data_IF_985750153159
#
_entry.id   IF_985750153159
#
_cell.length_a   1.000
_cell.length_b   1.000
_cell.length_c   1.000
_cell.angle_alpha   90.00
_cell.angle_beta   90.00
_cell.angle_gamma   90.00
#
_symmetry.space_group_name_H-M   'P 1'
#
loop_
_entity.id
_entity.type
_entity.pdbx_description
1 polymer ?
#
# COMPACT_ATOMS: atom_id res chain seq x y z
N UNK A 1 -81.58 3.87 15.85
CA UNK A 1 -80.35 3.01 15.27
C UNK A 1 -79.57 3.88 14.41
N UNK A 2 -78.00 3.55 15.58
CA UNK A 2 -76.76 4.31 15.37
C UNK A 2 -76.41 3.86 13.94
N UNK A 3 -75.63 4.67 12.99
CA UNK A 3 -74.93 4.14 11.67
C UNK A 3 -73.46 4.99 12.22
N UNK A 4 -72.82 4.39 12.81
CA UNK A 4 -71.41 5.78 13.01
C UNK A 4 -70.55 4.82 11.57
N UNK A 5 -69.65 5.77 10.57
CA UNK A 5 -68.95 5.70 9.83
C UNK A 5 -67.72 5.90 10.04
N UNK A 6 -67.20 4.38 10.51
CA UNK A 6 -65.57 5.00 10.75
C UNK A 6 -64.14 5.96 9.81
N UNK A 7 -64.02 6.86 11.05
CA UNK A 7 -62.95 7.61 9.58
C UNK A 7 -61.38 6.33 9.59
N UNK A 8 -61.55 6.11 8.22
CA UNK A 8 -60.68 5.54 7.86
C UNK A 8 -59.29 6.43 7.37
N UNK A 9 -58.25 6.49 8.72
CA UNK A 9 -57.08 7.09 8.59
C UNK A 9 -56.06 6.18 7.25
N UNK A 10 -56.18 7.44 6.10
CA UNK A 10 -55.24 7.01 5.04
C UNK A 10 -53.49 7.54 5.62
N UNK A 11 -52.79 6.02 5.82
CA UNK A 11 -51.37 5.56 6.53
C UNK A 11 -50.90 6.40 5.33
N UNK A 12 -50.26 7.15 5.21
CA UNK A 12 -48.64 6.97 3.86
C UNK A 12 -48.05 5.76 4.30
N UNK A 13 -47.94 4.84 3.10
CA UNK A 13 -46.77 3.95 3.57
C UNK A 13 -45.94 4.47 2.56
N UNK A 14 -45.03 5.72 2.93
CA UNK A 14 -43.65 5.75 2.60
C UNK A 14 -42.68 4.79 2.82
N UNK A 15 -42.77 3.87 1.38
CA UNK A 15 -41.86 3.16 0.63
C UNK A 15 -40.80 3.62 0.89
N UNK A 16 -40.03 4.14 2.03
CA UNK A 16 -37.96 3.77 1.80
C UNK A 16 -37.85 3.02 0.57
N UNK A 17 -37.56 3.47 -0.79
CA UNK A 17 -36.79 3.24 -1.64
C UNK A 17 -35.23 2.85 -0.57
N UNK A 18 -35.03 1.91 -0.54
CA UNK A 18 -33.92 1.73 -0.11
C UNK A 18 -32.86 1.53 -0.83
N UNK A 19 -32.42 2.66 -1.62
CA UNK A 19 -31.26 2.66 -2.76
C UNK A 19 -30.45 1.44 -2.18
N UNK A 20 -30.14 0.36 -2.79
CA UNK A 20 -29.21 -0.21 -2.66
C UNK A 20 -28.05 0.28 -2.69
N UNK A 21 -27.63 1.26 -1.38
CA UNK A 21 -26.16 1.78 -1.48
C UNK A 21 -24.88 0.81 -2.34
N UNK A 22 -24.72 0.31 -3.72
CA UNK A 22 -23.72 -0.28 -3.96
C UNK A 22 -22.37 0.20 -3.64
N UNK A 23 -21.78 0.60 -2.17
CA UNK A 23 -20.64 0.44 -1.92
C UNK A 23 -19.77 -0.93 -2.53
N UNK A 24 -19.03 -1.11 -2.81
CA UNK A 24 -17.89 -2.19 -2.92
C UNK A 24 -17.84 -2.74 -1.96
N UNK A 25 -17.52 -4.46 -2.33
CA UNK A 25 -17.46 -5.64 -1.17
C UNK A 25 -16.09 -5.46 -0.77
N UNK A 26 -16.07 -6.16 0.51
CA UNK A 26 -14.62 -6.73 1.06
C UNK A 26 -13.42 -7.45 -0.15
N UNK A 27 -14.25 -8.78 -0.79
CA UNK A 27 -13.67 -9.04 -1.81
C UNK A 27 -13.31 -8.22 -2.69
N UNK A 28 -13.87 -7.12 -3.41
CA UNK A 28 -13.16 -6.19 -4.51
C UNK A 28 -12.30 -5.91 -4.14
N UNK A 29 -12.31 -4.97 -3.11
CA UNK A 29 -11.31 -4.40 -2.66
C UNK A 29 -9.90 -4.98 -2.28
N UNK A 30 -10.23 -6.51 -2.08
CA UNK A 30 -8.79 -7.84 -1.87
C UNK A 30 -8.60 -7.83 -3.36
N UNK A 31 -9.75 -8.26 -4.22
CA UNK A 31 -8.99 -8.60 -5.31
C UNK A 31 -8.33 -7.25 -6.38
N UNK A 32 -8.64 -6.03 -5.61
CA UNK A 32 -8.06 -4.92 -6.53
C UNK A 32 -6.78 -4.90 -6.22
N UNK A 33 -6.61 -4.63 -4.75
CA UNK A 33 -5.46 -4.43 -4.21
C UNK A 33 -4.54 -5.89 -4.81
N UNK A 34 -5.05 -7.09 -5.09
CA UNK A 34 -4.22 -8.10 -4.92
C UNK A 34 -3.62 -8.00 -6.48
N UNK A 35 -4.96 -7.86 -7.76
CA UNK A 35 -4.18 -7.27 -9.35
C UNK A 35 -3.30 -6.33 -9.11
N UNK A 36 -3.22 -5.01 -8.32
CA UNK A 36 -2.41 -3.95 -8.34
C UNK A 36 -0.84 -4.75 -8.00
N UNK A 37 -0.87 -4.79 -6.65
CA UNK A 37 0.32 -5.85 -5.97
C UNK A 37 1.15 -6.70 -7.39
N UNK A 38 0.08 -7.52 -7.73
CA UNK A 38 0.95 -8.53 -8.62
C UNK A 38 1.45 -8.00 -10.15
N UNK A 39 0.44 -6.81 -10.46
CA UNK A 39 0.48 -6.24 -11.94
C UNK A 39 1.80 -4.95 -11.52
N UNK A 40 2.27 -4.61 -10.46
CA UNK A 40 2.95 -3.44 -9.94
C UNK A 40 4.69 -3.83 -11.18
N UNK A 41 4.95 -2.78 -11.97
CA UNK A 41 5.76 -2.60 -12.47
C UNK A 41 7.37 -2.70 -12.15
N UNK A 42 7.86 -1.98 -10.90
CA UNK A 42 8.79 -2.91 -10.10
C UNK A 42 8.24 -4.00 -9.09
N UNK A 43 9.02 -5.05 -9.24
CA UNK A 43 8.90 -6.24 -8.49
C UNK A 43 7.48 -6.41 -8.09
N UNK A 44 7.04 -7.56 -9.21
CA UNK A 44 5.42 -7.64 -8.79
C UNK A 44 5.59 -8.85 -7.70
N UNK A 45 4.45 -8.98 -6.91
CA UNK A 45 4.32 -9.69 -5.88
C UNK A 45 3.74 -11.45 -6.49
N UNK A 46 4.28 -12.44 -6.19
CA UNK A 46 3.64 -13.61 -6.31
C UNK A 46 1.78 -13.36 -6.18
N UNK A 47 1.02 -13.95 -6.77
CA UNK A 47 -0.23 -14.30 -6.04
C UNK A 47 -0.52 -14.70 -4.86
N UNK A 48 -0.22 -15.60 -3.99
CA UNK A 48 -0.03 -15.77 -2.51
C UNK A 48 0.55 -14.44 -1.70
N UNK A 49 1.31 -14.22 -1.78
CA UNK A 49 1.43 -13.02 -1.26
C UNK A 49 1.09 -11.91 -1.18
N UNK A 50 0.20 -11.36 -2.60
CA UNK A 50 -0.24 -10.34 -3.09
C UNK A 50 -1.56 -10.39 -1.83
N UNK A 51 -2.32 -11.25 -2.52
CA UNK A 51 -3.63 -11.71 -1.77
C UNK A 51 -3.44 -11.43 0.07
N UNK A 52 -1.81 -12.05 0.77
CA UNK A 52 -1.98 -12.00 1.90
C UNK A 52 -2.38 -11.21 2.47
N UNK A 53 -1.49 -10.14 1.65
CA UNK A 53 -0.97 -8.22 1.92
C UNK A 53 -2.52 -7.84 2.04
N UNK A 54 -3.13 -8.26 0.85
CA UNK A 54 -4.70 -7.61 0.65
C UNK A 54 -5.57 -8.20 1.61
N UNK A 55 -5.71 -9.25 2.06
CA UNK A 55 -6.77 -9.55 3.17
C UNK A 55 -5.83 -8.72 4.60
N UNK A 56 -4.87 -8.66 4.63
CA UNK A 56 -4.35 -8.00 5.95
C UNK A 56 -4.85 -5.94 5.89
N UNK A 57 -4.34 -6.08 4.77
CA UNK A 57 -4.73 -4.64 4.47
C UNK A 57 -6.29 -4.06 4.52
N UNK A 58 -6.94 -4.62 3.98
CA UNK A 58 -8.65 -4.27 3.71
C UNK A 58 -9.28 -4.97 4.76
N UNK A 59 -8.61 -5.86 5.56
CA UNK A 59 -9.29 -6.19 7.30
C UNK A 59 -9.16 -4.62 7.96
N UNK A 60 -7.91 -4.23 7.68
CA UNK A 60 -7.33 -3.62 8.89
C UNK A 60 -8.15 -1.97 8.37
N UNK A 61 -7.83 -1.52 7.30
CA UNK A 61 -8.97 -0.21 6.90
C UNK A 61 -10.02 -0.40 7.38
N UNK A 62 -10.99 -1.77 6.99
CA UNK A 62 -12.38 -1.69 6.14
C UNK A 62 -12.78 -1.07 5.39
N UNK A 63 -13.48 -1.61 4.68
CA UNK A 63 -14.61 -1.28 3.38
C UNK A 63 -15.47 0.24 3.68
N UNK A 64 -15.44 0.49 4.34
CA UNK A 64 -15.68 2.07 5.09
C UNK A 64 -15.26 3.23 4.75
N UNK A 65 -13.92 2.81 5.19
CA UNK A 65 -13.13 3.99 4.90
C UNK A 65 -12.55 3.84 3.84
N UNK A 66 -12.13 2.68 2.81
CA UNK A 66 -11.75 2.38 1.69
C UNK A 66 -12.93 3.06 0.79
N UNK A 67 -14.06 2.81 1.27
CA UNK A 67 -15.55 3.70 0.00
C UNK A 67 -15.72 4.94 -0.35
N UNK A 68 -14.97 5.48 0.87
CA UNK A 68 -14.95 7.11 1.34
C UNK A 68 -14.11 8.10 -0.04
N UNK A 69 -12.73 7.12 0.14
CA UNK A 69 -11.87 7.79 -0.91
C UNK A 69 -11.40 7.04 -2.04
N UNK A 70 -11.96 5.83 -2.09
CA UNK A 70 -11.21 5.10 -3.54
C UNK A 70 -12.74 4.35 -4.07
N UNK A 71 -12.66 4.20 -4.82
CA UNK A 71 -13.02 3.31 -6.13
C UNK A 71 -12.26 1.85 -6.44
N UNK A 72 -12.86 0.82 -6.55
CA UNK A 72 -11.50 -0.05 -7.44
C UNK A 72 -10.72 0.13 -8.34
N UNK A 73 -10.73 0.80 -8.82
CA UNK A 73 -9.98 0.95 -9.97
C UNK A 73 -8.77 1.50 -9.61
N UNK A 74 -8.74 3.20 -8.71
CA UNK A 74 -8.25 3.48 -8.39
C UNK A 74 -7.20 3.23 -7.28
N UNK A 75 -7.96 2.27 -6.54
CA UNK A 75 -7.36 1.56 -5.23
C UNK A 75 -6.62 0.59 -6.03
N UNK A 76 -6.63 -0.25 -6.83
CA UNK A 76 -5.76 -1.12 -7.46
C UNK A 76 -4.23 -0.05 -7.87
N UNK A 77 -4.43 0.78 -8.46
CA UNK A 77 -3.76 1.64 -9.20
C UNK A 77 -2.27 1.92 -8.07
N UNK A 78 -3.17 2.06 -6.95
CA UNK A 78 -2.64 3.10 -5.54
C UNK A 78 -1.95 1.61 -4.72
N UNK A 79 -2.55 0.79 -5.13
CA UNK A 79 -1.97 -0.39 -4.23
C UNK A 79 -1.03 -1.33 -5.37
N UNK A 80 -0.11 -0.76 -6.62
CA UNK A 80 0.78 -0.94 -7.33
C UNK A 80 1.98 0.12 -6.93
N UNK A 81 1.56 1.22 -6.69
CA UNK A 81 2.81 2.51 -5.65
C UNK A 81 2.69 2.09 -4.73
N UNK A 82 2.21 1.52 -3.69
CA UNK A 82 2.06 1.67 -2.31
C UNK A 82 1.84 2.81 -1.67
N UNK A 83 1.01 3.66 -2.51
CA UNK A 83 0.91 4.86 -2.11
C UNK A 83 -0.51 5.33 -1.77
N UNK A 84 -1.18 5.65 -0.73
CA UNK A 84 -2.18 5.78 0.05
C UNK A 84 -2.55 6.97 0.73
N UNK A 85 -2.27 7.93 0.68
CA UNK A 85 -2.28 9.36 0.62
C UNK A 85 -3.84 9.59 1.17
N UNK A 86 -4.57 9.53 0.52
CA UNK A 86 -6.54 9.78 0.61
C UNK A 86 -6.41 8.72 2.40
N UNK A 87 -6.26 7.67 2.40
CA UNK A 87 -6.55 6.77 3.36
C UNK A 87 -6.61 7.95 4.95
N UNK A 88 -5.59 8.97 4.65
CA UNK A 88 -5.24 9.46 6.25
C UNK A 88 -4.56 8.92 7.18
N UNK A 89 -3.69 7.50 6.56
CA UNK A 89 -2.85 6.66 7.50
C UNK A 89 -2.29 7.25 8.66
N UNK A 90 -2.19 6.96 10.07
CA UNK A 90 -1.41 7.38 10.86
C UNK A 90 -0.17 6.73 11.20
N UNK A 91 1.22 7.21 11.15
CA UNK A 91 2.12 6.44 11.69
C UNK A 91 1.86 5.31 11.87
N UNK A 92 1.38 4.89 13.55
CA UNK A 92 1.15 3.59 13.65
C UNK A 92 0.61 2.31 12.64
N UNK A 93 -0.54 2.92 12.35
CA UNK A 93 -1.16 2.17 11.35
C UNK A 93 -0.29 2.05 10.04
N UNK A 94 0.55 2.72 8.97
CA UNK A 94 1.58 2.19 8.35
C UNK A 94 2.44 1.83 8.96
N UNK A 95 2.61 1.51 10.23
CA UNK A 95 4.16 0.72 10.48
C UNK A 95 3.57 -0.82 10.27
N UNK A 96 2.40 -0.43 10.90
CA UNK A 96 1.95 -1.66 11.41
C UNK A 96 1.20 -2.79 9.51
N UNK A 97 0.54 -1.70 9.01
CA UNK A 97 0.84 -2.08 7.37
C UNK A 97 2.31 -2.63 6.72
N UNK A 98 3.25 -2.14 7.28
CA UNK A 98 4.86 -2.74 6.87
C UNK A 98 4.60 -3.72 7.50
N UNK A 99 4.69 -3.98 8.21
CA UNK A 99 4.80 -5.10 9.03
C UNK A 99 4.14 -6.51 8.33
N UNK A 100 2.69 -6.04 7.59
CA UNK A 100 1.37 -6.88 6.82
C UNK A 100 2.63 -7.32 5.81
N UNK A 101 2.82 -6.70 5.22
CA UNK A 101 4.01 -6.98 3.70
C UNK A 101 5.22 -7.64 4.39
N UNK A 102 6.04 -7.57 5.43
CA UNK A 102 7.13 -8.39 5.72
C UNK A 102 6.74 -9.67 6.02
N UNK A 103 5.61 -9.95 7.03
CA UNK A 103 4.97 -11.25 7.42
C UNK A 103 4.39 -11.85 6.43
N UNK A 104 3.83 -11.49 5.43
CA UNK A 104 2.82 -12.30 4.34
C UNK A 104 4.72 -12.43 2.97
N UNK A 105 6.22 -11.85 3.51
CA UNK A 105 6.93 -12.53 2.64
C UNK A 105 7.37 -11.40 1.32
N UNK A 106 6.69 -10.04 1.23
CA UNK A 106 7.11 -9.10 0.70
C UNK A 106 8.71 -8.71 0.89
N UNK A 107 9.15 -8.57 -0.23
CA UNK A 107 10.77 -8.65 -0.85
C UNK A 107 10.64 -6.52 -0.72
N UNK A 108 10.20 -5.96 0.90
CA UNK A 108 10.62 -4.54 0.76
C UNK A 108 11.97 -3.65 0.11
N UNK A 109 13.17 -4.84 0.31
CA UNK A 109 14.26 -4.70 0.37
C UNK A 109 14.46 -4.37 -1.20
N UNK A 110 14.10 -5.79 -2.02
CA UNK A 110 14.51 -5.68 -3.58
C UNK A 110 13.48 -4.40 -4.21
N UNK A 111 12.53 -4.16 -3.42
CA UNK A 111 11.56 -3.16 -4.12
C UNK A 111 12.28 -2.15 -4.39
N UNK A 112 13.12 -1.46 -2.84
CA UNK A 112 13.99 -0.30 -3.43
C UNK A 112 15.23 -0.41 -3.88
N UNK A 113 15.60 -1.21 -3.98
CA UNK A 113 17.11 -1.63 -4.94
C UNK A 113 16.45 -1.61 -6.29
N UNK A 114 15.53 -2.04 -6.64
CA UNK A 114 15.00 -2.21 -8.40
C UNK A 114 14.26 -0.76 -8.33
N UNK A 115 13.61 -0.12 -7.65
CA UNK A 115 13.54 0.98 -7.77
C UNK A 115 15.09 2.27 -7.89
N UNK A 116 15.53 1.91 -7.26
CA UNK A 116 17.65 2.78 -7.22
C UNK A 116 17.54 2.43 -9.06
N UNK A 117 17.85 0.65 -9.41
CA UNK A 117 18.12 0.03 -10.56
C UNK A 117 17.69 0.78 -11.72
N UNK A 118 16.40 1.04 -11.78
CA UNK A 118 15.46 1.79 -12.71
C UNK A 118 15.93 3.20 -12.96
N UNK A 119 16.19 3.65 -11.81
CA UNK A 119 16.63 5.15 -11.93
C UNK A 119 18.26 4.89 -13.07
N UNK A 120 17.45 6.36 -13.92
CA UNK A 120 18.94 6.69 -14.93
C UNK A 120 20.50 6.63 -14.36
N UNK A 121 20.32 6.28 -12.56
CA UNK A 121 22.04 5.92 -12.22
C UNK A 121 22.09 4.50 -12.80
N UNK A 122 22.62 4.25 -14.06
CA UNK A 122 23.01 2.99 -14.37
C UNK A 122 24.09 2.53 -12.96
N UNK A 123 23.33 1.58 -11.84
CA UNK A 123 24.27 1.05 -11.10
C UNK A 123 25.39 0.19 -11.17
N UNK A 124 26.62 0.31 -11.23
CA UNK A 124 27.96 -0.60 -11.74
C UNK A 124 27.13 -2.25 -11.30
N UNK A 125 28.15 -3.14 -11.72
CA UNK A 125 27.28 -4.61 -11.85
C UNK A 125 28.12 -4.76 -10.61
N UNK A 126 27.39 -5.35 -10.01
CA UNK A 126 28.06 -5.65 -8.03
C UNK A 126 27.50 -5.03 -6.88
N UNK A 127 27.20 -3.59 -7.15
CA UNK A 127 26.81 -2.49 -6.81
C UNK A 127 25.68 -2.84 -5.64
N UNK A 128 24.25 -3.68 -6.33
CA UNK A 128 23.08 -3.80 -5.92
C UNK A 128 23.18 -4.68 -4.64
N UNK A 129 24.14 -6.25 -4.80
CA UNK A 129 24.42 -7.10 -3.80
C UNK A 129 25.33 -6.42 -2.67
N UNK A 130 26.06 -5.59 -3.11
CA UNK A 130 26.71 -4.51 -2.06
C UNK A 130 25.54 -4.31 -0.95
N UNK A 131 24.69 -3.00 -1.72
CA UNK A 131 23.24 -2.94 -1.17
C UNK A 131 22.39 -3.76 -0.63
N UNK A 132 21.98 -4.79 -1.02
CA UNK A 132 21.46 -6.25 -0.58
C UNK A 132 21.84 -5.85 1.17
N UNK A 133 23.01 -6.25 1.32
CA UNK A 133 23.99 -6.76 3.03
C UNK A 133 23.71 -5.22 3.58
N UNK A 134 23.28 -4.15 3.15
CA UNK A 134 23.54 -3.00 4.46
C UNK A 134 21.95 -2.23 4.39
N UNK A 135 21.17 -2.16 3.52
CA UNK A 135 19.70 -1.66 3.67
C UNK A 135 19.22 -2.57 4.74
N UNK A 136 19.15 -1.99 6.23
CA UNK A 136 18.27 -2.45 7.19
C UNK A 136 16.62 -2.68 7.29
N UNK A 137 16.15 -2.94 7.74
CA UNK A 137 14.67 -2.95 8.07
C UNK A 137 14.51 -1.11 8.39
N UNK A 138 14.69 -1.18 9.12
CA UNK A 138 15.01 0.29 10.17
C UNK A 138 14.68 1.47 9.03
N UNK A 139 15.65 1.55 7.87
CA UNK A 139 16.24 2.16 7.04
C UNK A 139 14.87 1.77 6.27
N UNK A 140 14.57 0.67 5.57
CA UNK A 140 13.35 0.31 4.76
C UNK A 140 11.95 1.07 5.47
N UNK A 141 11.46 0.83 6.86
CA UNK A 141 10.67 1.58 7.60
C UNK A 141 10.17 2.61 7.39
N UNK A 142 11.94 3.56 7.42
CA UNK A 142 11.31 5.10 6.96
C UNK A 142 11.22 5.20 6.14
N UNK A 143 11.42 4.29 4.66
CA UNK A 143 11.23 5.43 3.36
C UNK A 143 9.40 4.70 3.26
N UNK A 144 9.07 3.72 3.70
CA UNK A 144 7.67 3.25 3.25
C UNK A 144 6.55 3.69 3.59
N UNK A 145 7.33 3.96 4.96
CA UNK A 145 6.13 4.55 6.21
C UNK A 145 5.69 5.67 5.44
N UNK A 146 6.72 7.00 5.39
CA UNK A 146 6.04 7.92 4.70
C UNK A 146 5.24 7.67 3.49
N UNK A 147 6.13 6.84 2.23
CA UNK A 147 5.12 6.61 1.23
C UNK A 147 3.80 6.35 0.81
N UNK A 148 3.47 5.41 1.90
CA UNK A 148 2.01 4.92 2.09
C UNK A 148 1.43 6.24 2.96
N UNK A 149 1.72 6.90 3.64
CA UNK A 149 0.94 7.96 4.14
C UNK A 149 0.71 9.45 3.62
N UNK A 150 2.10 9.39 2.45
CA UNK A 150 2.15 11.26 1.61
C UNK A 150 2.13 10.74 0.27
N UNK A 151 2.33 9.49 0.15
CA UNK A 151 2.46 9.59 -1.72
C UNK A 151 4.34 9.93 -1.75
N UNK A 152 4.80 10.80 -0.92
CA UNK A 152 6.47 10.96 -0.79
C UNK A 152 7.20 9.73 -0.01
N UNK A 153 7.86 9.09 -0.88
CA UNK A 153 8.91 8.50 -0.16
C UNK A 153 10.16 9.71 0.88
N UNK A 154 10.55 9.45 1.66
CA UNK A 154 10.98 10.42 2.75
C UNK A 154 12.48 9.85 3.64
N UNK A 155 13.49 9.77 3.57
CA UNK A 155 14.10 9.50 5.00
C UNK A 155 14.23 10.69 5.88
N UNK A 156 14.72 10.19 6.93
CA UNK A 156 14.81 11.40 7.99
C UNK A 156 16.64 11.13 7.67
N UNK A 157 17.01 12.97 8.28
CA UNK A 157 18.49 12.92 7.73
C UNK A 157 19.50 12.00 8.40
N UNK A 158 19.18 11.56 9.00
CA UNK A 158 20.38 10.13 10.04
C UNK A 158 20.40 9.20 8.56
N UNK A 159 18.82 8.55 8.53
CA UNK A 159 18.93 7.04 7.68
C UNK A 159 19.29 7.37 6.16
N UNK A 160 19.29 8.75 6.08
CA UNK A 160 19.39 9.37 4.34
C UNK A 160 21.27 9.14 4.74
N UNK A 161 21.71 9.96 5.57
CA UNK A 161 22.83 10.42 5.96
C UNK A 161 23.81 8.19 5.35
N UNK A 162 23.25 7.35 6.05
CA UNK A 162 23.39 5.98 6.32
C UNK A 162 23.26 5.48 4.96
N UNK A 163 22.14 5.46 4.08
CA UNK A 163 22.03 5.08 2.94
C UNK A 163 23.04 5.67 1.54
N UNK A 164 23.55 7.16 2.08
CA UNK A 164 23.99 7.89 1.19
C UNK A 164 25.77 7.05 1.15
N UNK A 165 26.20 7.01 2.67
CA UNK A 165 27.28 6.16 3.28
C UNK A 165 27.27 4.78 2.67
N UNK A 166 26.48 4.29 2.58
CA UNK A 166 26.42 2.49 1.98
C UNK A 166 26.69 2.62 0.79
N UNK A 167 25.78 3.47 -0.37
CA UNK A 167 26.57 3.59 -1.83
C UNK A 167 27.56 3.88 -1.62
N UNK A 168 28.02 5.16 -1.26
CA UNK A 168 29.49 5.44 -1.24
C UNK A 168 30.63 4.41 -0.74
N UNK A 169 30.49 3.44 0.21
CA UNK A 169 30.83 2.43 0.40
C UNK A 169 31.07 1.22 0.03
N UNK A 170 30.07 1.13 -0.92
CA UNK A 170 30.15 -0.41 -2.12
C UNK A 170 30.77 0.59 -3.51
N UNK A 171 30.66 1.15 -3.59
CA UNK A 171 30.73 1.82 -4.84
C UNK A 171 32.77 1.65 -4.67
N UNK A 172 33.12 2.71 -3.52
CA UNK A 172 34.48 2.56 -3.55
C UNK A 172 34.99 0.99 -3.06
N UNK A 173 34.61 -0.42 -2.69
CA UNK A 173 34.54 -1.59 -2.58
C UNK A 173 34.56 -1.91 -4.07
N UNK A 174 33.91 -1.70 -5.38
CA UNK A 174 34.26 -2.27 -6.38
C UNK A 174 35.35 -1.86 -7.36
N UNK A 175 35.19 -0.53 -7.28
CA UNK A 175 36.32 0.35 -7.63
C UNK A 175 38.05 -0.38 -6.96
N UNK A 176 38.03 -0.49 -6.11
CA UNK A 176 39.11 -1.57 -5.35
C UNK A 176 39.82 -3.06 -5.79
N UNK A 177 37.98 -4.00 -6.15
CA UNK A 177 38.48 -5.10 -6.75
C UNK A 177 38.11 -5.27 -8.24
N UNK A 178 38.37 -4.09 -9.06
CA UNK A 178 38.55 -4.18 -10.74
C UNK A 178 40.07 -3.86 -10.76
N UNK A 179 41.04 -3.29 -9.93
CA UNK A 179 42.58 -3.52 -10.43
C UNK A 179 43.05 -4.49 -9.61
#
# INVERSE_FOLDING_TARGET
MKLRIRSLALVPVVALVLTACGGASEEEYVDAMSSGLTSAETQPLTKPKAECVSERFVGRMGTDRLADDYDAEDFERDAAQLTFEDLDLTEPEANELFDDFIDCGADMRGRVIAALGDSELALPEGMMDCLKGKITEGQMRNLFVPLMRTGKASLDAGSQKKLEKSIVTCYEGLIQNQG
#
